data_IF_090412964405
#
_entry.id   IF_090412964405
#
_cell.length_a   1.000
_cell.length_b   1.000
_cell.length_c   1.000
_cell.angle_alpha   90.00
_cell.angle_beta   90.00
_cell.angle_gamma   90.00
#
_symmetry.space_group_name_H-M   'P 1'
#
loop_
_entity.id
_entity.type
_entity.pdbx_description
1 polymer ?
#
# COMPACT_ATOMS: atom_id res chain seq x y z
N UNK A 1 -18.70 -43.00 27.11
CA UNK A 1 -17.34 -42.12 27.48
C UNK A 1 -16.54 -42.24 26.03
N UNK A 2 -17.59 -40.88 24.94
CA UNK A 2 -16.55 -40.96 23.80
C UNK A 2 -14.85 -40.09 23.92
N UNK A 3 -13.89 -40.95 23.76
CA UNK A 3 -12.46 -39.86 23.95
C UNK A 3 -11.91 -39.31 23.08
N UNK A 4 -12.41 -37.52 22.96
CA UNK A 4 -12.05 -36.59 22.34
C UNK A 4 -10.58 -37.15 21.96
N UNK A 5 -10.33 -37.69 20.33
CA UNK A 5 -9.04 -37.59 19.98
C UNK A 5 -8.30 -36.49 20.07
N UNK A 6 -6.90 -36.46 20.48
CA UNK A 6 -6.24 -35.83 20.86
C UNK A 6 -5.86 -34.54 19.03
N UNK A 7 -6.07 -33.29 19.91
CA UNK A 7 -6.21 -32.20 18.67
C UNK A 7 -5.19 -32.67 17.35
N UNK A 8 -5.48 -32.91 16.47
CA UNK A 8 -4.57 -32.92 15.34
C UNK A 8 -4.04 -31.58 14.75
N UNK A 9 -3.48 -30.98 15.28
CA UNK A 9 -2.30 -29.99 15.49
C UNK A 9 -1.90 -29.52 13.76
N UNK A 10 -2.26 -28.90 12.81
CA UNK A 10 -1.94 -28.78 11.42
C UNK A 10 -0.33 -28.32 11.48
N UNK A 11 0.44 -29.15 11.41
CA UNK A 11 1.75 -28.31 11.44
C UNK A 11 2.03 -27.25 10.94
N UNK A 12 2.72 -26.07 11.11
CA UNK A 12 3.10 -25.02 10.52
C UNK A 12 3.59 -25.16 9.05
N UNK A 13 3.07 -24.46 7.95
CA UNK A 13 4.25 -24.43 6.62
C UNK A 13 5.53 -24.77 6.87
N UNK A 14 6.65 -24.73 6.57
CA UNK A 14 8.17 -24.76 6.53
C UNK A 14 8.04 -23.19 5.67
N UNK A 15 8.75 -22.52 7.05
CA UNK A 15 9.34 -21.25 6.39
C UNK A 15 10.01 -20.99 6.00
N UNK A 16 10.02 -21.48 4.57
CA UNK A 16 10.76 -21.44 3.40
C UNK A 16 10.72 -20.09 2.17
N UNK A 17 10.29 -20.08 2.56
CA UNK A 17 9.30 -18.57 1.68
C UNK A 17 10.39 -17.35 1.71
N UNK A 18 10.85 -17.65 0.21
CA UNK A 18 11.88 -16.81 -0.44
C UNK A 18 13.43 -17.73 -0.75
N UNK A 19 13.79 -18.01 -1.92
CA UNK A 19 15.46 -17.71 -2.04
C UNK A 19 16.44 -16.85 -0.81
N UNK A 20 16.82 -17.10 -0.09
CA UNK A 20 18.18 -16.12 0.41
C UNK A 20 18.64 -15.42 -0.54
N UNK A 21 19.09 -14.26 0.15
CA UNK A 21 19.99 -13.27 -0.85
C UNK A 21 21.27 -14.13 -0.93
N UNK A 22 21.72 -14.87 -2.39
CA UNK A 22 22.79 -15.19 -2.35
C UNK A 22 23.85 -14.30 -2.84
N UNK A 23 24.57 -13.84 -1.57
CA UNK A 23 25.61 -13.06 -2.08
C UNK A 23 26.00 -11.48 -1.14
N UNK A 24 27.06 -10.64 -1.42
CA UNK A 24 26.73 -9.60 -0.97
C UNK A 24 25.81 -8.94 -1.26
N UNK A 25 24.74 -7.88 -0.75
CA UNK A 25 24.02 -6.81 -1.76
C UNK A 25 24.98 -5.99 -1.94
N UNK A 26 24.46 -6.19 -3.37
CA UNK A 26 24.83 -4.94 -4.49
C UNK A 26 24.45 -3.26 -3.80
N UNK A 27 25.60 -2.93 -3.02
CA UNK A 27 25.37 -1.51 -2.91
C UNK A 27 24.48 -0.97 -4.34
N UNK A 28 23.07 -0.95 -3.79
CA UNK A 28 22.11 -0.06 -4.60
C UNK A 28 22.57 1.67 -4.82
N UNK A 29 22.79 1.67 -6.12
CA UNK A 29 23.39 2.69 -6.73
C UNK A 29 22.27 3.72 -6.41
N UNK A 30 22.84 4.81 -5.57
CA UNK A 30 21.64 6.31 -5.34
C UNK A 30 20.76 6.70 -6.03
N UNK A 31 21.48 6.80 -7.34
CA UNK A 31 20.88 7.52 -8.84
C UNK A 31 19.60 6.69 -8.91
N UNK A 32 19.61 5.44 -8.62
CA UNK A 32 18.57 4.16 -9.02
C UNK A 32 17.32 4.51 -7.86
N UNK A 33 17.22 5.42 -7.58
CA UNK A 33 15.86 5.47 -6.15
C UNK A 33 15.56 6.78 -6.23
N UNK A 34 14.46 7.09 -6.84
CA UNK A 34 13.72 8.16 -6.96
C UNK A 34 13.48 9.01 -5.91
N UNK A 35 13.72 10.31 -5.43
CA UNK A 35 13.91 11.16 -4.62
C UNK A 35 12.38 11.49 -3.94
N UNK A 36 12.08 11.16 -2.40
CA UNK A 36 10.96 10.80 -1.88
C UNK A 36 10.32 11.97 -1.87
N UNK A 37 11.26 13.40 -2.03
CA UNK A 37 11.12 14.55 -2.03
C UNK A 37 10.49 15.07 -3.62
N UNK A 38 11.21 14.62 -4.37
CA UNK A 38 10.76 15.23 -5.77
C UNK A 38 8.69 14.67 -6.29
N UNK A 39 8.75 13.44 -5.89
CA UNK A 39 7.54 12.67 -5.47
C UNK A 39 6.66 13.26 -4.72
N UNK A 40 6.85 14.22 -3.83
CA UNK A 40 5.84 14.88 -2.72
C UNK A 40 6.11 15.91 -3.69
N UNK A 41 6.35 16.68 -3.96
CA UNK A 41 6.38 17.94 -4.54
C UNK A 41 5.48 17.67 -6.45
N UNK A 42 5.60 16.84 -6.99
CA UNK A 42 4.97 16.62 -7.72
C UNK A 42 3.47 16.04 -7.46
N UNK A 43 3.60 15.56 -6.46
CA UNK A 43 1.93 15.14 -6.05
C UNK A 43 1.13 16.46 -5.95
N UNK A 44 2.03 17.83 -4.73
CA UNK A 44 1.57 18.77 -4.96
C UNK A 44 1.25 19.77 -5.56
N UNK A 45 1.84 20.01 -6.88
CA UNK A 45 1.90 20.68 -7.95
C UNK A 45 0.71 20.06 -8.44
N UNK A 46 0.19 18.47 -8.91
CA UNK A 46 -1.16 18.13 -8.85
C UNK A 46 -2.24 18.43 -8.96
N UNK A 47 -2.54 18.61 -7.11
CA UNK A 47 -3.37 18.88 -6.25
C UNK A 47 -3.69 20.12 -6.26
N UNK A 48 -2.93 21.19 -5.99
CA UNK A 48 -3.10 22.99 -5.94
C UNK A 48 -4.06 23.26 -6.55
N UNK A 49 -4.22 22.73 -7.60
CA UNK A 49 -5.87 23.16 -8.56
C UNK A 49 -6.56 22.36 -8.94
N UNK A 50 -6.41 21.49 -8.24
CA UNK A 50 -7.14 20.23 -8.66
C UNK A 50 -8.08 19.58 -7.06
N UNK A 51 -9.61 19.29 -7.27
CA UNK A 51 -10.11 18.81 -6.50
C UNK A 51 -10.11 17.12 -6.54
N UNK A 52 -10.25 16.22 -5.54
CA UNK A 52 -10.15 14.95 -5.04
C UNK A 52 -11.73 14.73 -5.05
N UNK A 53 -12.24 14.10 -6.36
CA UNK A 53 -13.68 13.67 -5.92
C UNK A 53 -13.41 12.06 -5.56
N UNK A 54 -14.03 12.05 -4.39
CA UNK A 54 -14.08 10.10 -3.87
C UNK A 54 -14.22 9.07 -4.92
N UNK A 55 -15.37 9.78 -6.07
CA UNK A 55 -15.68 8.93 -6.62
C UNK A 55 -14.99 9.29 -8.36
N UNK A 56 -14.77 8.85 -9.25
CA UNK A 56 -14.84 7.05 -9.81
C UNK A 56 -13.55 6.34 -9.37
N UNK A 57 -13.04 6.95 -8.28
CA UNK A 57 -12.26 5.98 -7.16
C UNK A 57 -10.89 6.18 -8.14
N UNK A 58 -10.33 7.16 -8.44
CA UNK A 58 -8.82 7.69 -9.07
C UNK A 58 -7.84 7.28 -7.51
N UNK A 59 -6.83 7.87 -7.51
CA UNK A 59 -5.84 7.43 -6.99
C UNK A 59 -6.11 8.25 -5.64
N UNK A 60 -6.00 8.50 -4.45
CA UNK A 60 -5.94 9.71 -3.42
C UNK A 60 -4.78 10.36 -3.64
N UNK A 61 -4.48 11.97 -3.24
CA UNK A 61 -3.17 12.45 -2.78
C UNK A 61 -2.04 11.73 -1.79
N UNK A 62 -1.65 12.12 -2.18
CA UNK A 62 -0.18 11.38 -1.05
C UNK A 62 -0.76 12.41 0.54
N UNK A 63 -0.25 11.47 1.88
CA UNK A 63 -0.65 12.14 2.98
C UNK A 63 -0.13 13.51 3.16
N UNK A 64 0.98 13.52 2.30
CA UNK A 64 1.80 14.72 2.85
C UNK A 64 1.35 15.91 1.80
N UNK A 65 0.58 15.77 0.82
CA UNK A 65 -0.16 16.56 0.18
C UNK A 65 -1.49 17.13 0.74
N UNK A 66 -1.23 18.86 0.60
CA UNK A 66 -2.43 19.12 1.13
C UNK A 66 -3.48 19.78 0.00
N UNK A 67 -4.32 19.15 0.08
CA UNK A 67 -5.66 19.01 -1.13
C UNK A 67 -6.98 19.35 -0.25
N UNK A 68 -8.01 20.06 -1.56
CA UNK A 68 -9.06 19.93 -1.09
C UNK A 68 -10.15 18.81 -1.79
N UNK A 69 -11.15 17.87 -0.85
CA UNK A 69 -11.63 16.82 -1.01
C UNK A 69 -13.26 16.84 -1.07
N UNK A 70 -14.37 16.48 -2.57
CA UNK A 70 -15.07 16.75 -2.35
C UNK A 70 -15.86 14.79 -1.99
N UNK A 71 -16.48 14.80 -1.30
CA UNK A 71 -17.49 13.25 -0.75
C UNK A 71 -18.65 13.42 -1.79
N UNK A 72 -18.38 12.15 -2.41
CA UNK A 72 -19.78 11.57 -3.04
C UNK A 72 -20.31 10.41 -2.57
N UNK A 73 -20.08 10.37 -1.29
CA UNK A 73 -20.61 9.34 -0.33
C UNK A 73 -19.93 7.81 -0.44
N UNK A 74 -18.52 8.20 -0.86
CA UNK A 74 -17.36 7.45 -0.50
C UNK A 74 -16.40 7.88 0.68
N UNK A 75 -16.55 7.14 2.08
CA UNK A 75 -15.98 7.70 3.19
C UNK A 75 -14.44 7.75 3.14
N UNK A 76 -13.73 7.77 1.75
CA UNK A 76 -12.50 7.53 1.64
C UNK A 76 -11.54 8.30 2.95
N UNK A 77 -12.03 9.37 3.01
CA UNK A 77 -11.27 10.18 4.13
C UNK A 77 -10.94 9.71 5.47
N UNK A 78 -11.82 8.77 5.43
CA UNK A 78 -11.18 8.09 7.10
C UNK A 78 -10.39 6.45 6.90
N UNK A 79 -10.31 6.42 5.88
CA UNK A 79 -9.22 4.93 5.38
C UNK A 79 -8.46 4.80 4.37
N UNK A 80 -7.16 5.29 4.37
CA UNK A 80 -6.15 5.25 3.97
C UNK A 80 -6.14 3.21 3.37
N UNK A 81 -6.63 2.84 2.55
CA UNK A 81 -6.23 1.45 1.55
C UNK A 81 -5.18 1.78 1.06
N UNK A 82 -4.40 0.50 2.12
CA UNK A 82 -2.71 0.60 1.25
C UNK A 82 -3.06 -0.38 -0.19
N UNK A 83 -4.18 -0.84 -0.68
CA UNK A 83 -4.47 -1.14 -2.07
C UNK A 83 -6.00 -0.73 -2.71
N UNK A 84 -5.13 -0.50 -3.64
CA UNK A 84 -6.81 -0.30 -4.80
C UNK A 84 -6.55 -1.82 -5.17
N UNK A 85 -7.69 -2.38 -4.96
CA UNK A 85 -7.89 -3.74 -5.67
C UNK A 85 -9.18 -3.19 -7.03
N UNK A 86 -8.03 -3.43 -8.30
CA UNK A 86 -9.09 -3.50 -9.18
C UNK A 86 -10.38 -4.30 -9.02
N UNK A 87 -11.25 -4.17 -9.72
CA UNK A 87 -12.22 -5.26 -9.62
C UNK A 87 -13.10 -4.76 -11.26
N UNK A 88 -12.43 -5.51 -12.08
CA UNK A 88 -13.15 -5.72 -13.58
C UNK A 88 -14.52 -5.70 -13.36
#
# INVERSE_FOLDING_TARGET
MYAHGTRSHIPQPPHSAGTPYKGLRDAIDPNQISSPIDTIETDQERWDNQMYMTLPGKQPPLSTTDFIAMDQANSGLFVNPAEHRYRE
#
